data_IF_179945048416
#
_entry.id   IF_179945048416
#
_cell.length_a   1.000
_cell.length_b   1.000
_cell.length_c   1.000
_cell.angle_alpha   90.00
_cell.angle_beta   90.00
_cell.angle_gamma   90.00
#
_symmetry.space_group_name_H-M   'P 1'
#
loop_
_entity.id
_entity.type
_entity.pdbx_description
1 polymer ?
#
# COMPACT_ATOMS: atom_id res chain seq x y z
N UNK A 1 14.12 20.92 8.35
CA UNK A 1 15.35 20.84 7.16
C UNK A 1 15.48 18.93 7.38
N UNK A 2 15.01 17.76 6.63
CA UNK A 2 15.37 16.46 6.79
C UNK A 2 16.97 16.46 6.87
N UNK A 3 17.48 16.02 7.97
CA UNK A 3 18.43 15.19 7.53
C UNK A 3 18.52 13.94 7.18
N UNK A 4 19.47 13.35 6.54
CA UNK A 4 19.21 11.59 6.24
C UNK A 4 19.86 11.01 7.48
N UNK A 5 19.11 10.17 7.77
CA UNK A 5 19.04 8.76 8.93
C UNK A 5 18.96 7.35 8.42
N UNK A 6 20.61 7.13 7.71
CA UNK A 6 20.15 5.46 7.71
C UNK A 6 19.32 4.59 8.22
N UNK A 7 19.16 4.68 9.60
CA UNK A 7 18.22 4.04 9.96
C UNK A 7 16.65 4.08 9.29
N UNK A 8 16.56 4.78 8.48
CA UNK A 8 15.43 5.12 7.75
C UNK A 8 14.65 3.47 6.69
N UNK A 9 16.29 3.11 6.25
CA UNK A 9 16.58 2.24 5.27
C UNK A 9 15.74 0.87 5.08
N UNK A 10 15.32 0.39 6.34
CA UNK A 10 14.69 -0.67 6.76
C UNK A 10 13.19 -0.30 6.24
N UNK A 11 12.67 1.03 6.46
CA UNK A 11 11.41 1.16 6.37
C UNK A 11 10.80 1.29 4.90
N UNK A 12 12.04 1.78 3.92
CA UNK A 12 11.60 2.28 2.22
C UNK A 12 11.10 0.91 1.66
N UNK A 13 10.43 1.59 0.23
CA UNK A 13 10.09 0.90 -0.67
C UNK A 13 11.75 0.68 -1.31
N UNK A 14 11.46 -0.42 -2.56
CA UNK A 14 12.71 -0.07 -3.11
C UNK A 14 13.36 1.23 -3.87
N UNK A 15 12.19 1.71 -4.59
CA UNK A 15 11.72 3.30 -4.87
C UNK A 15 12.50 4.24 -3.91
N UNK A 16 12.25 4.09 -2.50
CA UNK A 16 11.73 5.21 -1.69
C UNK A 16 13.95 4.87 -1.75
N UNK A 17 13.88 3.53 -1.17
CA UNK A 17 15.63 3.19 -0.68
C UNK A 17 16.52 4.18 -1.68
N UNK A 18 16.26 3.66 -3.38
CA UNK A 18 16.96 4.48 -4.50
C UNK A 18 17.00 5.68 -3.86
N UNK A 19 16.06 6.43 -3.75
CA UNK A 19 15.98 7.45 -3.22
C UNK A 19 16.79 8.54 -2.32
N UNK A 20 17.18 7.44 -1.04
CA UNK A 20 17.28 7.48 0.16
C UNK A 20 18.98 7.44 -0.06
N UNK A 21 19.65 6.36 -0.54
CA UNK A 21 20.67 5.73 -0.74
C UNK A 21 21.42 7.07 -1.82
N UNK A 22 20.78 7.53 -2.80
CA UNK A 22 21.14 8.54 -4.15
C UNK A 22 21.44 9.77 -2.99
N UNK A 23 20.74 9.97 -2.34
CA UNK A 23 20.69 10.99 -0.64
C UNK A 23 21.96 11.17 -0.35
N UNK A 24 22.18 10.07 0.61
CA UNK A 24 23.41 9.97 1.38
C UNK A 24 24.68 10.12 0.12
N UNK A 25 24.78 9.22 -0.79
CA UNK A 25 25.64 9.58 -1.47
C UNK A 25 26.12 10.88 -2.21
N UNK A 26 25.25 11.28 -2.53
CA UNK A 26 25.85 13.48 -3.08
C UNK A 26 25.25 14.35 -1.93
N UNK A 27 24.89 13.87 -0.48
CA UNK A 27 24.71 14.75 0.63
C UNK A 27 23.98 15.72 0.27
N UNK A 28 22.95 15.80 -1.04
CA UNK A 28 22.21 17.00 -1.03
C UNK A 28 21.06 16.56 -1.91
N UNK A 29 19.85 16.89 -1.41
CA UNK A 29 18.82 16.29 -1.95
C UNK A 29 18.46 17.28 -3.25
N UNK A 30 18.64 18.14 -3.24
CA UNK A 30 18.43 18.77 -4.96
C UNK A 30 20.03 18.39 -5.73
N UNK A 31 20.39 17.62 -5.57
CA UNK A 31 21.29 16.70 -6.62
C UNK A 31 20.59 15.41 -6.44
N UNK A 32 19.98 14.71 -5.65
CA UNK A 32 19.57 13.37 -5.53
C UNK A 32 18.27 13.30 -6.14
N UNK A 33 17.45 14.64 -6.60
CA UNK A 33 16.23 14.29 -7.14
C UNK A 33 16.47 14.91 -8.49
N UNK A 34 17.40 15.46 -8.63
CA UNK A 34 18.05 16.00 -10.52
C UNK A 34 18.47 14.55 -11.15
N UNK A 35 19.72 13.92 -10.22
CA UNK A 35 19.81 12.78 -10.69
C UNK A 35 19.13 11.73 -11.41
N UNK A 36 17.84 11.39 -10.02
CA UNK A 36 17.22 10.64 -10.40
C UNK A 36 15.92 10.82 -11.24
N UNK A 37 15.90 12.03 -11.71
CA UNK A 37 14.78 12.45 -12.80
C UNK A 37 13.57 12.99 -11.84
N UNK A 38 13.56 13.56 -10.63
CA UNK A 38 12.20 13.49 -9.60
C UNK A 38 12.10 14.76 -9.25
N UNK A 39 10.75 15.03 -9.12
CA UNK A 39 10.48 16.49 -8.62
C UNK A 39 10.55 16.29 -7.13
N UNK A 40 11.27 17.59 -6.58
CA UNK A 40 11.97 18.13 -5.54
C UNK A 40 10.66 17.57 -4.59
N UNK A 41 9.44 17.79 -4.65
CA UNK A 41 8.35 17.86 -3.94
C UNK A 41 7.73 16.46 -3.46
N UNK A 42 8.04 15.63 -4.90
CA UNK A 42 7.86 14.18 -4.99
C UNK A 42 8.81 13.23 -3.64
N UNK A 43 9.84 13.98 -3.78
CA UNK A 43 11.36 13.44 -2.66
C UNK A 43 10.75 13.79 -1.48
N UNK A 44 10.22 15.11 -1.25
CA UNK A 44 10.06 15.43 0.29
C UNK A 44 9.12 14.75 0.75
N UNK A 45 7.84 14.16 -0.25
CA UNK A 45 6.93 13.09 0.12
C UNK A 45 7.04 12.20 0.25
N UNK A 46 8.48 11.27 -0.33
CA UNK A 46 8.96 9.96 -0.06
C UNK A 46 9.65 9.70 1.46
N UNK A 47 10.23 11.10 1.51
CA UNK A 47 10.69 10.81 2.98
C UNK A 47 9.88 10.86 4.45
N UNK A 48 8.65 11.35 4.21
CA UNK A 48 7.58 12.10 5.08
C UNK A 48 6.83 10.55 5.03
N UNK A 49 6.80 9.95 4.33
CA UNK A 49 6.09 8.94 4.12
C UNK A 49 7.31 7.63 5.12
N UNK A 50 8.32 7.18 4.58
CA UNK A 50 9.24 6.61 4.74
C UNK A 50 9.22 7.02 6.61
N UNK A 51 9.42 8.08 7.53
CA UNK A 51 9.07 8.61 8.82
C UNK A 51 8.45 8.32 8.97
N UNK A 52 7.07 8.24 8.73
CA UNK A 52 5.62 7.89 9.22
C UNK A 52 5.70 6.15 9.05
N UNK A 53 6.31 5.58 8.62
CA UNK A 53 6.15 4.11 8.57
C UNK A 53 7.25 3.46 9.39
N UNK A 54 8.52 4.75 9.53
CA UNK A 54 9.31 4.30 10.84
C UNK A 54 8.79 4.25 12.58
N UNK A 55 7.71 5.33 12.33
CA UNK A 55 7.04 5.87 13.79
C UNK A 55 6.24 5.10 14.15
N UNK A 56 5.45 4.10 13.10
CA UNK A 56 4.40 3.53 13.39
C UNK A 56 5.47 1.55 13.75
N UNK A 57 6.26 1.56 13.42
CA UNK A 57 7.35 0.61 13.76
C UNK A 57 8.05 0.93 14.94
N UNK A 58 7.80 2.11 15.67
CA UNK A 58 8.26 2.47 17.09
C UNK A 58 9.78 2.71 16.89
N UNK A 59 10.20 3.42 15.67
CA UNK A 59 11.26 4.68 15.15
C UNK A 59 10.99 6.02 15.10
N UNK A 60 11.00 6.64 16.23
CA UNK A 60 11.16 8.16 16.47
C UNK A 60 12.33 8.74 17.15
N UNK A 61 13.19 8.74 16.77
CA UNK A 61 14.74 9.11 17.99
C UNK A 61 14.49 10.41 18.38
N UNK A 62 13.40 11.38 17.83
CA UNK A 62 13.48 13.05 18.84
C UNK A 62 12.23 12.62 19.93
N UNK A 63 11.68 11.75 19.67
CA UNK A 63 10.63 10.69 20.79
C UNK A 63 10.97 10.24 21.83
N UNK A 64 12.23 9.51 21.90
CA UNK A 64 13.03 8.19 22.49
C UNK A 64 12.77 6.87 22.60
N UNK A 65 11.67 6.69 20.83
CA UNK A 65 11.31 6.16 20.33
C UNK A 65 12.41 5.15 19.75
N UNK A 66 13.08 4.46 19.71
CA UNK A 66 14.40 3.41 18.91
C UNK A 66 14.62 1.94 19.11
N UNK A 67 13.61 1.66 19.56
CA UNK A 67 13.03 0.30 19.79
C UNK A 67 12.18 -0.07 18.83
N UNK A 68 12.15 -1.01 17.81
CA UNK A 68 11.22 -1.39 16.77
C UNK A 68 10.46 -2.49 17.39
N UNK A 69 10.03 -2.36 16.35
CA UNK A 69 9.11 -4.04 16.33
C UNK A 69 9.25 -4.47 14.56
N UNK A 70 9.13 -6.14 14.82
CA UNK A 70 9.49 -6.61 13.35
C UNK A 70 8.66 -6.35 12.31
N UNK A 71 9.37 -6.95 11.19
CA UNK A 71 8.56 -6.48 9.82
C UNK A 71 7.04 -6.93 10.15
N UNK A 72 6.22 -6.53 9.66
CA UNK A 72 4.31 -7.08 9.73
C UNK A 72 3.73 -6.58 10.98
N UNK A 73 4.62 -6.24 11.94
CA UNK A 73 3.70 -5.98 13.26
C UNK A 73 4.09 -4.33 13.31
N UNK A 74 3.13 -3.64 14.32
CA UNK A 74 2.99 -2.33 14.71
C UNK A 74 3.07 -2.17 15.91
N UNK A 75 3.42 -1.32 16.38
CA UNK A 75 3.40 -0.88 17.45
C UNK A 75 2.19 -0.21 18.02
N UNK A 76 1.34 -0.79 19.33
CA UNK A 76 0.49 -0.25 19.73
C UNK A 76 0.17 1.05 20.69
N UNK A 77 1.52 0.95 21.66
CA UNK A 77 1.67 2.42 22.45
C UNK A 77 3.13 1.38 22.89
N UNK A 78 3.51 2.82 23.28
CA UNK A 78 5.27 3.14 23.82
C UNK A 78 5.18 3.59 25.51
N UNK A 79 5.57 2.50 26.55
CA UNK A 79 5.95 2.19 27.53
C UNK A 79 7.50 2.62 27.87
N UNK A 80 7.62 3.91 28.16
CA UNK A 80 9.02 4.28 28.78
C UNK A 80 8.84 4.78 30.09
N UNK A 81 10.06 4.65 30.74
CA UNK A 81 9.99 4.74 32.17
C UNK A 81 11.70 5.85 32.06
N UNK A 82 11.58 6.90 32.43
CA UNK A 82 12.33 8.11 32.84
C UNK A 82 12.68 7.82 34.13
N UNK A 83 13.99 8.17 34.58
CA UNK A 83 14.57 7.53 35.51
C UNK A 83 14.48 9.41 36.58
N UNK A 84 14.62 9.55 37.60
CA UNK A 84 14.63 10.65 38.42
C UNK A 84 15.83 11.42 38.20
N UNK A 85 15.85 12.72 37.42
CA UNK A 85 16.45 13.96 37.68
C UNK A 85 16.61 14.81 38.39
N UNK A 86 17.59 15.58 38.66
CA UNK A 86 17.59 16.88 39.56
C UNK A 86 16.05 17.64 39.47
N UNK A 87 15.62 17.86 37.77
CA UNK A 87 14.40 19.07 37.67
C UNK A 87 13.59 17.75 38.01
N UNK A 88 13.22 16.65 38.09
CA UNK A 88 12.08 16.03 38.69
C UNK A 88 12.08 14.65 39.07
N UNK A 89 11.07 13.75 39.43
CA UNK A 89 10.76 12.28 39.98
C UNK A 89 10.55 11.33 39.01
N UNK A 90 11.16 10.41 39.15
CA UNK A 90 11.06 9.60 38.29
C UNK A 90 9.51 9.06 38.01
N UNK A 91 9.09 9.30 36.15
CA UNK A 91 8.28 9.40 35.65
C UNK A 91 7.82 8.11 34.78
N UNK A 92 6.54 7.30 34.73
CA UNK A 92 6.15 6.57 33.88
C UNK A 92 5.67 7.21 33.00
N UNK A 93 6.19 7.46 31.57
CA UNK A 93 4.80 7.48 30.44
C UNK A 93 4.35 6.86 29.33
N UNK A 94 3.34 6.36 29.09
CA UNK A 94 2.61 5.47 28.69
C UNK A 94 1.84 6.45 27.35
N UNK A 95 2.39 6.09 25.77
CA UNK A 95 1.75 6.63 25.12
C UNK A 95 1.25 5.56 24.15
N UNK A 96 -0.14 5.99 23.46
CA UNK A 96 -1.11 4.71 22.76
C UNK A 96 -1.51 5.71 21.24
N UNK A 97 -1.17 5.21 19.97
CA UNK A 97 -1.33 5.76 19.07
C UNK A 97 -2.80 5.64 19.26
N UNK A 98 -3.53 6.73 18.76
CA UNK A 98 -5.42 7.03 18.39
C UNK A 98 -5.75 5.91 17.18
N UNK A 99 -6.85 5.27 16.98
CA UNK A 99 -6.84 5.06 16.15
C UNK A 99 -7.18 5.52 15.17
N UNK A 100 -8.01 6.73 14.96
CA UNK A 100 -7.71 8.01 13.86
C UNK A 100 -6.05 8.16 13.49
N UNK A 101 -4.90 8.01 14.07
CA UNK A 101 -4.07 8.79 14.10
C UNK A 101 -3.05 7.31 12.90
N UNK A 102 -3.84 6.06 13.26
CA UNK A 102 -3.23 4.65 12.72
C UNK A 102 -4.31 4.92 11.16
N UNK A 103 -5.68 5.37 10.97
CA UNK A 103 -6.16 5.70 9.77
C UNK A 103 -5.34 6.33 9.05
N UNK A 104 -5.14 7.72 9.58
CA UNK A 104 -4.69 8.66 8.73
C UNK A 104 -2.81 8.60 8.34
N UNK A 105 -2.27 7.57 9.17
CA UNK A 105 -1.19 6.84 8.71
C UNK A 105 -1.34 6.10 7.41
N UNK A 106 -1.78 5.39 7.33
CA UNK A 106 -2.35 3.96 6.65
C UNK A 106 -3.02 4.78 5.35
N UNK A 107 -3.57 5.55 5.68
CA UNK A 107 -3.84 6.36 4.33
C UNK A 107 -3.06 7.01 3.18
N UNK A 108 -2.30 7.63 4.09
CA UNK A 108 -0.83 7.93 3.77
C UNK A 108 0.50 6.93 3.14
N UNK A 109 0.29 5.72 3.61
CA UNK A 109 0.66 4.87 2.95
C UNK A 109 0.41 4.39 2.00
N UNK A 110 -1.24 4.58 1.81
CA UNK A 110 -1.56 3.52 0.25
C UNK A 110 -1.61 5.21 -0.73
N UNK A 111 -1.92 5.98 -0.19
CA UNK A 111 -1.28 7.13 -1.46
C UNK A 111 0.42 7.39 -1.74
N UNK A 112 1.40 6.79 -0.87
CA UNK A 112 2.41 6.62 -1.21
C UNK A 112 2.71 5.43 -2.77
N UNK A 113 1.65 4.46 -1.75
CA UNK A 113 1.95 3.44 -2.75
C UNK A 113 1.19 3.44 -4.33
N UNK A 114 0.38 3.82 -4.35
CA UNK A 114 -0.37 4.61 -5.39
C UNK A 114 1.02 5.13 -6.59
N UNK A 115 1.94 6.04 -5.85
CA UNK A 115 2.75 6.31 -6.71
C UNK A 115 3.37 5.37 -7.82
N UNK A 116 3.63 4.05 -7.48
CA UNK A 116 4.05 3.03 -8.31
C UNK A 116 3.29 2.65 -9.21
N UNK A 117 2.07 2.49 -9.18
CA UNK A 117 0.93 2.36 -10.22
C UNK A 117 0.78 3.35 -10.92
N UNK A 118 0.69 2.84 -12.68
CA UNK A 118 0.60 3.33 -13.72
C UNK A 118 -0.66 4.18 -13.44
N UNK A 119 -0.75 5.19 -13.35
CA UNK A 119 -2.31 5.97 -14.22
C UNK A 119 -2.70 5.58 -15.50
N UNK A 120 -4.25 4.92 -15.67
CA UNK A 120 -4.55 4.57 -17.06
C UNK A 120 -4.47 6.25 -17.69
N UNK A 121 -4.48 6.18 -18.91
CA UNK A 121 -4.57 7.20 -19.99
C UNK A 121 -6.06 7.91 -19.93
N UNK A 122 -6.64 9.20 -19.00
CA UNK A 122 -7.07 9.75 -18.92
C UNK A 122 -8.52 9.83 -20.91
N UNK A 123 -9.48 9.33 -20.62
CA UNK A 123 -10.53 9.37 -21.79
C UNK A 123 -11.54 10.81 -21.39
N UNK A 124 -11.12 10.75 -23.04
CA UNK A 124 -12.39 12.27 -23.36
C UNK A 124 -14.15 11.73 -22.60
N UNK A 125 -14.46 12.46 -21.50
CA UNK A 125 -15.81 12.18 -21.58
C UNK A 125 -17.00 12.37 -22.31
N UNK A 126 -17.57 11.53 -22.31
CA UNK A 126 -18.97 11.89 -23.06
C UNK A 126 -19.50 12.46 -23.22
N UNK A 127 -20.19 13.85 -24.55
CA UNK A 127 -21.09 14.99 -24.75
C UNK A 127 -22.12 14.86 -23.65
N UNK A 128 -22.74 13.78 -23.52
CA UNK A 128 -23.91 13.53 -22.84
C UNK A 128 -24.16 12.35 -22.01
N UNK A 129 -24.26 12.25 -20.84
CA UNK A 129 -25.05 11.68 -20.13
C UNK A 129 -26.20 11.67 -19.77
N UNK A 130 -27.19 10.68 -19.15
CA UNK A 130 -28.46 10.08 -18.78
C UNK A 130 -28.18 10.29 -17.42
N UNK A 131 -28.65 11.28 -16.55
CA UNK A 131 -28.95 11.57 -14.60
C UNK A 131 -29.94 10.15 -14.19
N UNK A 132 -30.35 9.65 -14.96
CA UNK A 132 -31.63 9.04 -14.79
C UNK A 132 -31.34 7.14 -14.97
N UNK A 133 -29.90 7.11 -15.43
CA UNK A 133 -29.08 5.94 -15.43
C UNK A 133 -27.77 5.41 -14.69
N UNK A 134 -27.51 4.46 -13.85
CA UNK A 134 -26.78 3.95 -13.15
C UNK A 134 -26.48 2.70 -13.93
N UNK A 135 -24.47 2.28 -14.20
CA UNK A 135 -24.38 1.10 -14.87
C UNK A 135 -23.77 0.65 -13.52
N UNK A 136 -24.37 -1.12 -13.58
CA UNK A 136 -23.72 -1.31 -12.61
C UNK A 136 -22.65 -2.96 -13.18
N UNK A 137 -21.55 -2.82 -12.64
CA UNK A 137 -20.51 -3.45 -13.18
C UNK A 137 -19.99 -4.46 -11.94
N UNK A 138 -20.87 -5.44 -12.81
CA UNK A 138 -20.49 -6.94 -11.15
C UNK A 138 -19.05 -7.89 -11.16
N UNK A 139 -18.31 -7.84 -10.60
CA UNK A 139 -17.07 -9.00 -10.63
C UNK A 139 -17.73 -10.33 -9.35
N UNK A 140 -17.56 -11.59 -10.01
CA UNK A 140 -17.95 -12.53 -9.03
C UNK A 140 -17.06 -13.60 -9.32
N UNK A 141 -16.68 -14.45 -8.30
CA UNK A 141 -16.15 -15.55 -7.92
C UNK A 141 -14.63 -15.32 -9.17
N UNK A 142 -13.62 -14.35 -8.80
CA UNK A 142 -12.75 -13.73 -9.77
C UNK A 142 -11.33 -14.48 -9.29
N UNK A 143 -11.25 -14.61 -7.91
CA UNK A 143 -10.47 -15.49 -7.40
C UNK A 143 -8.39 -14.90 -7.70
N UNK A 144 -8.62 -13.93 -7.73
CA UNK A 144 -6.93 -13.35 -7.54
C UNK A 144 -6.34 -13.66 -6.61
N UNK A 145 -4.95 -14.02 -7.16
CA UNK A 145 -4.11 -15.05 -6.87
C UNK A 145 -4.22 -16.41 -6.62
N UNK A 146 -5.03 -17.03 -7.11
CA UNK A 146 -5.54 -18.13 -7.62
C UNK A 146 -4.00 -18.63 -8.62
N UNK A 147 -3.69 -19.90 -8.61
CA UNK A 147 -2.80 -20.88 -9.95
C UNK A 147 -3.66 -21.58 -10.36
N UNK A 148 -3.91 -21.87 -11.47
CA UNK A 148 -4.64 -23.17 -12.09
C UNK A 148 -3.65 -23.65 -13.24
N UNK A 149 -3.84 -24.87 -13.77
CA UNK A 149 -3.11 -25.01 -14.70
C UNK A 149 -3.66 -26.48 -15.52
N UNK A 150 -3.82 -25.65 -17.00
CA UNK A 150 -4.90 -26.53 -17.80
C UNK A 150 -4.65 -27.86 -18.54
N UNK A 151 -3.79 -28.31 -17.64
CA UNK A 151 -3.80 -30.02 -17.84
C UNK A 151 -4.86 -30.70 -16.83
N UNK A 152 -4.64 -30.25 -15.64
CA UNK A 152 -5.58 -30.68 -14.43
C UNK A 152 -6.81 -29.55 -14.49
N UNK A 153 -7.27 -28.42 -14.37
CA UNK A 153 -8.42 -27.97 -14.53
C UNK A 153 -9.02 -27.08 -15.57
N UNK A 154 -8.38 -27.84 -17.21
CA UNK A 154 -9.18 -26.89 -18.40
C UNK A 154 -8.73 -25.76 -18.23
N UNK A 155 -7.84 -25.12 -17.62
CA UNK A 155 -7.54 -23.83 -18.35
C UNK A 155 -6.82 -23.10 -17.13
N UNK A 156 -5.52 -22.23 -17.96
CA UNK A 156 -4.66 -21.66 -16.97
C UNK A 156 -5.37 -20.01 -16.37
N UNK A 157 -4.53 -19.97 -15.11
CA UNK A 157 -4.88 -18.84 -14.49
C UNK A 157 -3.97 -18.68 -13.53
N UNK A 158 -3.31 -17.83 -13.77
CA UNK A 158 -2.37 -16.87 -13.11
C UNK A 158 -2.82 -15.21 -12.65
N UNK A 159 -2.30 -14.62 -11.53
CA UNK A 159 -2.13 -13.11 -11.70
C UNK A 159 -2.43 -12.43 -12.80
N UNK A 160 -1.46 -12.75 -13.87
CA UNK A 160 -1.31 -11.94 -14.94
C UNK A 160 -2.05 -12.45 -16.08
N UNK A 161 -2.94 -13.54 -15.88
CA UNK A 161 -4.20 -13.84 -16.57
C UNK A 161 -5.28 -13.21 -16.33
N UNK A 162 -5.11 -12.92 -14.86
CA UNK A 162 -6.17 -12.49 -13.90
C UNK A 162 -6.29 -11.03 -14.70
N UNK A 163 -5.15 -10.10 -14.45
CA UNK A 163 -5.00 -8.26 -14.73
C UNK A 163 -5.37 -8.31 -16.32
N UNK A 164 -5.29 -9.27 -16.83
CA UNK A 164 -5.67 -8.46 -18.42
C UNK A 164 -6.56 -8.94 -18.72
N UNK A 165 -7.30 -10.23 -18.19
CA UNK A 165 -8.43 -10.07 -18.58
C UNK A 165 -9.74 -9.12 -17.85
N UNK A 166 -9.13 -8.86 -16.41
CA UNK A 166 -10.37 -7.38 -15.35
C UNK A 166 -10.18 -6.56 -16.44
N UNK A 167 -8.74 -6.03 -16.92
CA UNK A 167 -8.69 -4.89 -17.71
C UNK A 167 -9.57 -4.96 -19.02
N UNK A 168 -9.66 -5.87 -19.61
CA UNK A 168 -10.40 -5.79 -21.32
C UNK A 168 -11.89 -6.32 -20.98
N UNK A 169 -12.09 -7.15 -20.12
CA UNK A 169 -13.73 -6.97 -19.26
C UNK A 169 -14.18 -5.75 -18.98
N UNK A 170 -13.47 -5.20 -18.01
CA UNK A 170 -14.13 -3.77 -18.32
C UNK A 170 -14.24 -2.46 -19.15
N UNK A 171 -13.39 -2.73 -19.68
CA UNK A 171 -13.10 -1.99 -21.05
C UNK A 171 -14.06 -2.31 -22.03
N UNK A 172 -14.08 -3.12 -22.19
CA UNK A 172 -15.87 -4.20 -22.70
C UNK A 172 -17.10 -3.68 -22.73
N UNK A 173 -16.95 -3.88 -20.99
CA UNK A 173 -18.53 -3.61 -20.29
C UNK A 173 -18.49 -1.85 -20.11
N UNK A 174 -17.75 -1.17 -19.90
CA UNK A 174 -17.72 0.60 -20.16
C UNK A 174 -17.98 0.97 -21.36
N UNK A 175 -17.19 -0.12 -22.58
CA UNK A 175 -18.16 0.61 -24.56
C UNK A 175 -19.54 0.01 -24.54
N UNK A 176 -19.59 -0.99 -23.91
CA UNK A 176 -21.10 -1.69 -24.10
C UNK A 176 -22.17 -0.69 -23.06
N UNK A 177 -21.68 -0.34 -22.20
CA UNK A 177 -22.53 0.49 -21.51
C UNK A 177 -23.08 1.73 -22.09
N UNK A 178 -24.34 2.38 -21.32
CA UNK A 178 -24.97 3.52 -21.94
C UNK A 178 -24.28 5.10 -20.80
N UNK A 179 -24.43 5.78 -21.77
CA UNK A 179 -23.68 7.27 -20.95
C UNK A 179 -24.40 7.13 -19.71
N UNK A 180 -24.09 6.54 -18.51
CA UNK A 180 -24.95 6.99 -17.86
C UNK A 180 -24.33 8.15 -16.73
N UNK A 181 -24.57 8.81 -15.92
CA UNK A 181 -24.43 9.45 -14.71
C UNK A 181 -23.73 8.82 -13.91
N UNK A 182 -23.89 7.86 -13.21
CA UNK A 182 -23.60 6.80 -12.44
C UNK A 182 -23.00 5.61 -12.50
N UNK A 183 -22.43 5.34 -11.99
CA UNK A 183 -22.14 3.82 -12.32
C UNK A 183 -21.50 2.96 -10.91
N UNK A 184 -21.66 1.96 -10.58
CA UNK A 184 -21.56 1.31 -9.62
C UNK A 184 -20.69 -0.19 -9.54
N UNK A 185 -19.53 -0.15 -9.10
CA UNK A 185 -18.62 -1.73 -9.20
C UNK A 185 -18.52 -2.02 -8.11
N UNK A 186 -19.65 -3.14 -8.24
CA UNK A 186 -19.83 -4.41 -7.07
C UNK A 186 -18.86 -5.54 -7.23
N UNK A 187 -18.03 -5.36 -6.44
CA UNK A 187 -17.44 -7.06 -6.47
C UNK A 187 -18.08 -7.58 -5.03
N UNK A 188 -18.89 -8.74 -5.73
CA UNK A 188 -19.27 -9.81 -4.78
C UNK A 188 -19.18 -10.83 -4.88
N UNK A 189 -19.05 -11.14 -3.89
CA UNK A 189 -18.46 -13.30 -3.96
C UNK A 189 -17.03 -13.14 -3.62
N UNK A 190 -16.17 -14.54 -4.30
CA UNK A 190 -14.75 -14.63 -4.04
C UNK A 190 -14.15 -13.77 -5.01
N UNK A 191 -13.53 -12.30 -4.74
CA UNK A 191 -12.69 -11.65 -5.66
C UNK A 191 -11.01 -11.95 -5.10
N UNK A 192 -10.72 -12.23 -3.81
CA UNK A 192 -9.35 -12.64 -4.01
C UNK A 192 -9.39 -14.17 -3.58
N UNK A 193 -8.22 -15.13 -3.68
CA UNK A 193 -8.46 -16.30 -3.61
C UNK A 193 -8.22 -16.74 -2.49
N UNK A 194 -7.11 -15.85 -1.59
CA UNK A 194 -6.97 -16.53 -0.49
C UNK A 194 -7.49 -15.18 0.70
N UNK A 195 -7.44 -15.83 1.76
CA UNK A 195 -8.02 -14.68 2.95
C UNK A 195 -6.57 -13.96 3.45
N UNK A 196 -5.47 -14.62 3.51
CA UNK A 196 -3.93 -14.54 4.58
C UNK A 196 -2.99 -14.76 3.97
N UNK A 197 -1.72 -15.02 4.91
CA UNK A 197 -0.60 -15.01 3.81
C UNK A 197 -0.31 -16.47 3.63
N UNK A 198 -1.02 -17.34 4.44
CA UNK A 198 -0.93 -18.79 3.77
C UNK A 198 -2.22 -19.09 3.12
N UNK A 199 -1.72 -19.77 1.79
CA UNK A 199 -2.68 -20.34 0.91
C UNK A 199 -3.49 -21.48 1.52
N UNK A 200 -4.65 -21.45 3.03
CA UNK A 200 -5.29 -21.81 3.16
C UNK A 200 -6.69 -21.57 3.47
N UNK A 201 -7.85 -22.16 3.62
CA UNK A 201 -9.35 -21.97 3.89
C UNK A 201 -9.26 -21.49 5.16
N UNK A 202 -9.63 -19.76 5.73
CA UNK A 202 -9.20 -19.83 6.74
C UNK A 202 -10.40 -20.80 7.84
N UNK A 203 -11.25 -21.63 7.73
CA UNK A 203 -11.94 -22.04 8.52
C UNK A 203 -11.57 -23.61 8.46
N UNK A 204 -11.78 -24.44 7.44
CA UNK A 204 -11.12 -25.64 6.98
C UNK A 204 -9.56 -26.46 7.38
N UNK A 205 -9.33 -24.99 6.67
CA UNK A 205 -7.18 -25.12 6.35
C UNK A 205 -6.83 -26.29 4.89
N UNK A 206 -7.92 -26.39 4.45
CA UNK A 206 -7.61 -26.77 3.05
C UNK A 206 -6.46 -25.88 2.26
N UNK A 207 -5.32 -26.29 1.53
CA UNK A 207 -4.28 -26.18 0.76
C UNK A 207 -5.19 -25.27 -0.13
N UNK A 208 -4.46 -24.37 -0.58
CA UNK A 208 -5.11 -23.49 -1.70
C UNK A 208 -3.94 -23.18 -3.08
N UNK A 209 -4.19 -23.85 -4.40
CA UNK A 209 -3.17 -23.18 -5.57
C UNK A 209 -2.86 -21.63 -5.62
N UNK A 210 -2.00 -21.29 -4.95
CA UNK A 210 -1.75 -19.70 -5.10
C UNK A 210 -0.53 -19.25 -5.94
N UNK A 211 -0.75 -18.04 -7.17
CA UNK A 211 0.20 -17.72 -7.92
C UNK A 211 1.48 -17.14 -7.06
N UNK A 212 0.81 -16.75 -5.98
CA UNK A 212 2.09 -15.32 -5.30
C UNK A 212 2.03 -15.66 -3.74
N UNK A 213 2.61 -15.09 -2.90
CA UNK A 213 2.37 -14.41 -1.29
C UNK A 213 1.30 -13.50 -1.42
N UNK A 214 1.03 -13.84 -0.81
CA UNK A 214 -0.72 -12.54 -0.33
C UNK A 214 -0.14 -10.83 -0.59
N UNK A 215 0.90 -10.67 -0.11
CA UNK A 215 1.55 -9.07 -0.33
C UNK A 215 1.28 -8.95 -2.12
N UNK A 216 1.66 -9.70 -3.10
CA UNK A 216 1.97 -9.63 -4.01
C UNK A 216 0.77 -9.60 -5.07
N UNK A 217 -0.13 -10.10 -4.64
CA UNK A 217 -1.98 -9.98 -5.48
C UNK A 217 -2.55 -8.87 -5.14
#
# INVERSE_FOLDING_TARGET
>A
MFKFDPALLPFCTDRQRELLETWDRLGSLAEAARTLGCDKKNFDLAIKAVVKKAVLQGYSPDHDMIRTVPDGFMVKGVSSYYKATPDGPAQWVKSSATQQAIIDALRDVVEALKQDIPFATAITPPDHVDADLCNLYTFTDYHLGMLAWNEEGGADWDIKIAEDILISVMARMIDQSPNAEGAIINIQGDFLHTDGKTPVTPTSKHVLDADSRFPKG
#
